data_IF_877902294269
#
_entry.id   IF_877902294269
#
_cell.length_a   1.000
_cell.length_b   1.000
_cell.length_c   1.000
_cell.angle_alpha   90.00
_cell.angle_beta   90.00
_cell.angle_gamma   90.00
#
_symmetry.space_group_name_H-M   'P 1'
#
loop_
_entity.id
_entity.type
_entity.pdbx_description
1 polymer ?
#
# COMPACT_ATOMS: atom_id res chain seq x y z
N UNK A 1 35.08 43.56 38.36
CA UNK A 1 34.58 41.99 38.33
C UNK A 1 34.20 41.53 37.38
N UNK A 2 35.16 40.60 36.92
CA UNK A 2 34.28 40.16 35.26
C UNK A 2 33.20 39.15 35.25
N UNK A 3 31.91 39.16 35.23
CA UNK A 3 31.02 38.33 35.07
C UNK A 3 31.37 36.99 33.90
N UNK A 4 31.13 36.05 33.92
CA UNK A 4 31.54 35.36 33.03
C UNK A 4 29.91 34.68 33.05
N UNK A 5 29.44 34.50 31.74
CA UNK A 5 28.26 33.73 31.33
C UNK A 5 29.19 32.22 30.56
N UNK A 6 28.40 31.30 31.62
CA UNK A 6 28.40 30.18 30.79
C UNK A 6 27.19 29.62 29.70
N UNK A 7 27.78 29.64 28.69
CA UNK A 7 26.38 29.12 28.07
C UNK A 7 26.57 27.33 27.71
N UNK A 8 25.75 26.66 28.16
CA UNK A 8 26.01 24.96 28.25
C UNK A 8 24.89 24.62 26.88
N UNK A 9 26.09 24.69 25.64
CA UNK A 9 25.63 24.13 24.40
C UNK A 9 25.56 22.73 24.51
N UNK A 10 23.68 22.15 24.74
CA UNK A 10 23.45 21.04 24.55
C UNK A 10 23.18 20.35 23.25
N UNK A 11 24.57 19.34 22.86
CA UNK A 11 24.87 18.83 21.94
C UNK A 11 23.62 17.74 21.25
N UNK A 12 22.92 17.93 20.37
CA UNK A 12 21.76 17.59 20.27
C UNK A 12 22.62 16.12 19.06
N UNK A 13 22.20 14.95 19.93
CA UNK A 13 23.24 13.72 18.67
C UNK A 13 21.96 13.00 18.06
N UNK A 14 22.08 13.02 16.40
CA UNK A 14 21.32 12.82 15.63
C UNK A 14 21.99 11.94 15.58
N UNK A 15 20.91 10.65 16.36
CA UNK A 15 20.99 9.31 16.14
C UNK A 15 20.77 8.74 14.70
N UNK A 16 21.30 8.42 13.87
CA UNK A 16 21.12 8.08 12.31
C UNK A 16 20.64 6.77 12.24
N UNK A 17 19.47 6.39 12.06
CA UNK A 17 19.04 5.11 12.32
C UNK A 17 19.15 4.59 11.08
N UNK A 18 20.37 3.62 11.75
CA UNK A 18 20.59 2.50 10.52
C UNK A 18 19.60 1.95 9.99
N UNK A 19 18.73 2.32 8.89
CA UNK A 19 17.71 1.25 8.30
C UNK A 19 18.22 -0.15 8.27
N UNK A 20 17.64 -1.00 9.62
CA UNK A 20 17.73 -2.42 10.00
C UNK A 20 17.18 -2.76 8.44
N UNK A 21 17.92 -4.28 8.20
CA UNK A 21 17.48 -4.79 6.69
C UNK A 21 15.86 -5.44 7.01
N UNK A 22 15.11 -5.04 6.32
CA UNK A 22 13.75 -5.65 5.98
C UNK A 22 13.82 -7.20 6.73
N UNK A 23 12.89 -7.50 7.37
CA UNK A 23 12.60 -9.19 7.37
C UNK A 23 11.73 -9.67 7.16
N UNK A 24 10.60 -8.96 6.35
CA UNK A 24 9.66 -9.25 5.47
C UNK A 24 9.92 -10.13 3.75
N UNK A 25 9.54 -11.00 3.80
CA UNK A 25 9.94 -12.21 2.61
C UNK A 25 9.61 -11.45 1.46
N UNK A 26 10.95 -11.56 0.00
CA UNK A 26 10.56 -11.35 -0.94
C UNK A 26 9.66 -12.32 -1.71
N UNK A 27 8.84 -12.21 -2.94
CA UNK A 27 8.56 -13.44 -3.72
C UNK A 27 7.97 -14.83 -3.02
N UNK A 28 7.19 -14.04 -1.99
CA UNK A 28 6.31 -14.86 -1.46
C UNK A 28 4.83 -14.32 -0.96
N UNK A 29 3.92 -14.92 -1.14
CA UNK A 29 2.64 -14.39 -0.98
C UNK A 29 2.36 -13.80 0.73
N UNK A 30 1.73 -12.85 1.22
CA UNK A 30 1.81 -12.36 2.43
C UNK A 30 0.31 -12.00 2.98
N UNK A 31 -0.61 -13.09 3.46
CA UNK A 31 -1.82 -12.83 3.91
C UNK A 31 -2.44 -12.22 4.81
N UNK A 32 -1.58 -11.89 5.91
CA UNK A 32 -1.84 -11.32 7.28
C UNK A 32 -1.19 -10.45 7.84
N UNK A 33 -1.08 -9.91 9.02
CA UNK A 33 -0.54 -9.42 9.53
C UNK A 33 0.63 -9.70 10.62
N UNK A 34 1.76 -9.33 11.04
CA UNK A 34 2.42 -10.48 11.96
C UNK A 34 2.66 -9.69 13.20
N UNK A 35 2.12 -8.00 13.21
CA UNK A 35 2.13 -6.89 14.52
C UNK A 35 0.63 -7.36 15.53
N UNK A 36 0.62 -7.86 16.55
CA UNK A 36 -0.66 -7.97 17.13
C UNK A 36 -1.14 -7.12 16.96
N UNK A 37 -2.60 -6.77 17.23
CA UNK A 37 -4.18 -5.68 17.34
C UNK A 37 -3.50 -4.79 16.37
N UNK A 38 -3.20 -5.18 14.97
CA UNK A 38 -3.05 -4.37 13.77
C UNK A 38 -4.24 -4.98 12.57
N UNK A 39 -4.53 -3.45 11.92
CA UNK A 39 -5.52 -4.50 10.57
C UNK A 39 -4.62 -3.20 9.62
N UNK A 40 -4.46 -3.73 8.51
CA UNK A 40 -4.22 -2.97 6.97
C UNK A 40 -5.82 -2.69 6.54
N UNK A 41 -5.86 -1.87 6.08
CA UNK A 41 -6.84 -1.22 5.44
C UNK A 41 -5.81 -0.89 4.15
N UNK A 42 -6.43 -1.82 2.56
CA UNK A 42 -6.09 -1.55 2.14
C UNK A 42 -6.99 -1.47 0.75
N UNK A 43 -6.34 -0.28 -0.65
CA UNK A 43 -7.01 -0.01 -1.80
C UNK A 43 -6.42 -0.51 -3.18
N UNK A 44 -7.19 -1.18 -3.68
CA UNK A 44 -6.39 -1.69 -5.27
C UNK A 44 -6.72 -0.40 -6.33
N UNK A 45 -6.06 -0.90 -7.14
CA UNK A 45 -6.77 0.29 -8.38
C UNK A 45 -6.64 1.38 -8.87
N UNK A 46 -6.82 2.40 -7.80
CA UNK A 46 -6.68 3.71 -7.86
C UNK A 46 -4.94 4.39 -8.04
N UNK A 47 -5.05 5.37 -8.01
CA UNK A 47 -6.34 6.47 -7.79
C UNK A 47 -7.15 6.84 -8.93
N UNK A 48 -8.31 7.29 -8.43
CA UNK A 48 -9.01 7.85 -9.66
C UNK A 48 -9.83 9.28 -8.87
N UNK A 49 -11.68 9.16 -9.42
CA UNK A 49 -12.21 10.37 -8.93
C UNK A 49 -12.11 9.86 -7.72
N UNK A 50 -12.02 9.31 -6.99
CA UNK A 50 -13.06 9.01 -5.54
C UNK A 50 -11.98 8.79 -4.00
N UNK A 51 -10.62 8.99 -4.60
CA UNK A 51 -9.07 8.80 -3.87
C UNK A 51 -9.15 9.94 -3.10
N UNK A 52 -9.21 11.16 -3.78
CA UNK A 52 -9.14 12.60 -2.73
C UNK A 52 -9.93 12.15 -1.38
N UNK A 53 -11.80 11.85 -1.73
CA UNK A 53 -12.61 12.08 -0.74
C UNK A 53 -12.66 10.77 0.45
N UNK A 54 -11.50 9.81 0.24
CA UNK A 54 -11.51 8.77 0.93
C UNK A 54 -10.12 9.18 1.50
N UNK A 55 -9.03 9.42 1.27
CA UNK A 55 -8.13 10.03 1.98
C UNK A 55 -8.82 11.23 3.16
N UNK A 56 -8.88 12.48 2.61
CA UNK A 56 -10.18 13.10 3.67
C UNK A 56 -10.79 12.17 5.06
N UNK A 57 -11.07 11.39 4.53
CA UNK A 57 -11.75 10.38 5.06
C UNK A 57 -10.89 10.12 6.50
N UNK A 58 -10.03 9.59 5.66
CA UNK A 58 -8.96 8.21 6.91
C UNK A 58 -8.16 9.23 7.49
N UNK A 59 -7.98 10.83 6.65
CA UNK A 59 -7.09 11.77 7.98
C UNK A 59 -8.15 12.03 9.02
N UNK A 60 -9.68 12.13 8.72
CA UNK A 60 -10.40 12.68 9.86
C UNK A 60 -10.37 11.45 10.94
N UNK A 61 -10.34 10.16 10.50
CA UNK A 61 -10.58 9.40 11.20
C UNK A 61 -8.96 9.13 11.83
N UNK A 62 -7.86 9.27 11.50
CA UNK A 62 -6.50 9.16 12.50
C UNK A 62 -5.67 8.02 11.72
N UNK A 63 -6.84 7.45 10.70
CA UNK A 63 -6.29 6.06 9.83
C UNK A 63 -5.14 6.40 8.91
N UNK A 64 -3.87 5.17 9.29
CA UNK A 64 -3.32 5.22 8.07
C UNK A 64 -3.53 3.93 7.00
N UNK A 65 -3.81 3.93 6.09
CA UNK A 65 -3.77 2.94 4.69
C UNK A 65 -2.81 2.62 4.31
N UNK A 66 -2.61 1.67 2.98
CA UNK A 66 -2.17 1.18 1.79
C UNK A 66 -2.95 1.24 0.30
N UNK A 67 -2.24 1.47 0.01
CA UNK A 67 -2.63 1.96 -1.68
C UNK A 67 -2.22 1.03 -2.86
N UNK A 68 -2.60 0.33 -3.48
CA UNK A 68 -1.74 -0.54 -4.40
C UNK A 68 -2.29 0.34 -5.56
N UNK A 69 -1.40 0.83 -6.62
CA UNK A 69 -1.94 2.13 -7.71
C UNK A 69 -1.61 1.18 -8.70
N UNK A 70 -2.06 1.85 -9.94
CA UNK A 70 -2.03 1.26 -11.55
C UNK A 70 -0.90 2.22 -12.21
N UNK A 71 -0.50 2.05 -13.36
CA UNK A 71 0.04 3.79 -13.93
C UNK A 71 -1.28 3.31 -14.94
N UNK A 72 -1.90 2.74 -15.45
CA UNK A 72 -2.98 3.14 -16.34
C UNK A 72 -3.40 2.19 -16.00
N UNK A 73 -4.67 2.58 -15.87
CA UNK A 73 -5.71 1.14 -15.74
C UNK A 73 -7.32 2.23 -15.70
N UNK A 74 -8.04 2.60 -14.48
CA UNK A 74 -8.81 3.06 -14.39
C UNK A 74 -8.68 4.73 -14.85
N UNK A 75 -7.64 5.26 -14.62
CA UNK A 75 -7.03 6.39 -14.80
C UNK A 75 -5.35 6.81 -15.25
N UNK A 76 -4.72 7.68 -15.93
CA UNK A 76 -3.51 7.68 -15.75
C UNK A 76 -3.09 8.24 -14.44
N UNK A 77 -1.86 7.53 -13.83
CA UNK A 77 -1.49 7.95 -12.53
C UNK A 77 -0.89 9.63 -12.34
N UNK A 78 -0.11 9.95 -13.79
CA UNK A 78 0.57 10.89 -13.66
C UNK A 78 -1.10 12.26 -13.96
N UNK A 79 -2.30 11.79 -13.90
CA UNK A 79 -3.13 12.89 -14.39
C UNK A 79 -3.66 13.11 -12.54
N UNK A 80 -3.01 12.02 -11.71
CA UNK A 80 -3.13 11.85 -10.10
C UNK A 80 -2.04 12.52 -9.31
N UNK A 81 -0.67 12.93 -9.92
CA UNK A 81 0.47 13.03 -9.30
C UNK A 81 0.19 13.70 -8.03
N UNK A 82 -0.65 14.60 -7.83
CA UNK A 82 -0.92 15.41 -6.29
C UNK A 82 -1.49 14.33 -5.41
N UNK A 83 -2.52 13.33 -5.38
CA UNK A 83 -2.91 12.22 -5.17
C UNK A 83 -1.65 11.21 -4.16
N UNK A 84 -1.06 10.71 -5.36
CA UNK A 84 0.00 9.84 -4.81
C UNK A 84 1.05 10.94 -3.82
N UNK A 85 1.71 11.87 -4.12
CA UNK A 85 2.17 12.95 -3.23
C UNK A 85 1.15 12.91 -1.51
N UNK A 86 0.10 13.32 -1.75
CA UNK A 86 -0.89 13.11 -0.88
C UNK A 86 -0.66 12.21 -0.10
N UNK A 87 -1.13 11.10 -0.74
CA UNK A 87 -1.08 9.68 0.13
C UNK A 87 0.08 9.43 0.81
N UNK A 88 1.58 10.04 0.45
CA UNK A 88 2.87 10.24 1.41
C UNK A 88 3.30 10.68 2.22
N UNK A 89 2.64 12.18 1.69
CA UNK A 89 2.74 13.29 2.87
C UNK A 89 1.99 12.94 3.77
N UNK A 90 0.43 11.99 3.96
CA UNK A 90 -0.34 12.27 4.77
C UNK A 90 0.07 10.38 5.62
N UNK A 91 1.38 9.91 5.64
CA UNK A 91 1.73 8.80 6.08
C UNK A 91 0.69 7.48 5.56
N UNK A 92 0.31 7.68 4.73
CA UNK A 92 0.13 6.37 3.47
C UNK A 92 0.99 5.71 3.35
N UNK A 93 0.97 4.47 2.88
CA UNK A 93 1.84 3.48 2.29
C UNK A 93 0.95 3.87 0.39
N UNK A 94 2.30 3.35 -0.19
CA UNK A 94 1.84 3.61 -1.46
C UNK A 94 2.76 2.20 -1.76
N UNK A 95 1.71 1.00 -2.61
CA UNK A 95 2.49 -0.24 -3.26
C UNK A 95 1.81 -0.51 -4.30
N UNK A 96 2.59 -1.14 -5.56
CA UNK A 96 2.50 -1.29 -6.72
C UNK A 96 1.57 -2.72 -6.77
N UNK A 97 0.12 -1.69 -8.02
CA UNK A 97 -0.55 -3.15 -8.71
C UNK A 97 -0.37 -2.92 -9.79
N UNK A 98 1.10 -3.14 -10.67
CA UNK A 98 1.18 -3.31 -11.62
C UNK A 98 0.94 -1.90 -12.78
N UNK A 99 1.58 -1.74 -13.92
CA UNK A 99 1.11 -0.90 -14.78
C UNK A 99 0.00 -1.00 -15.68
N UNK A 100 -0.84 -1.89 -16.20
CA UNK A 100 -1.67 -1.55 -17.02
C UNK A 100 -2.92 -3.33 -16.08
N UNK A 101 -2.80 -3.21 -15.01
CA UNK A 101 -3.31 -4.62 -14.81
C UNK A 101 -4.02 -5.92 -15.29
N UNK A 102 -2.81 -6.53 -15.63
CA UNK A 102 -2.87 -7.48 -16.46
C UNK A 102 -2.73 -8.70 -15.26
N UNK A 103 -3.53 -10.34 -16.05
CA UNK A 103 -3.47 -11.37 -15.12
C UNK A 103 -1.95 -11.66 -15.69
N UNK A 104 -1.18 -12.16 -14.36
CA UNK A 104 -0.16 -12.01 -14.43
C UNK A 104 0.78 -13.35 -14.75
N UNK A 105 -0.48 -14.34 -14.35
CA UNK A 105 -0.10 -15.74 -15.08
C UNK A 105 -0.03 -15.76 -16.22
N UNK A 106 -1.12 -15.04 -17.46
CA UNK A 106 -1.48 -14.89 -18.77
C UNK A 106 -0.28 -14.83 -19.04
N UNK A 107 0.85 -13.47 -18.61
CA UNK A 107 1.57 -12.88 -19.58
C UNK A 107 3.28 -13.39 -19.31
N UNK A 108 4.48 -12.81 -19.99
CA UNK A 108 5.56 -13.72 -19.82
C UNK A 108 6.62 -12.97 -18.59
N UNK A 109 7.69 -13.72 -18.09
CA UNK A 109 8.41 -12.82 -17.56
C UNK A 109 8.80 -11.74 -17.73
N UNK A 110 9.22 -11.22 -18.70
CA UNK A 110 9.39 -10.06 -19.47
C UNK A 110 8.68 -9.09 -19.59
N UNK A 111 7.28 -9.21 -20.15
CA UNK A 111 6.25 -8.53 -19.78
C UNK A 111 5.57 -8.60 -18.07
N UNK A 112 5.94 -9.34 -17.07
CA UNK A 112 5.97 -8.71 -15.56
C UNK A 112 6.84 -7.85 -15.65
N UNK A 113 7.95 -8.09 -15.49
CA UNK A 113 9.17 -6.61 -15.20
C UNK A 113 9.15 -5.67 -16.63
N UNK A 114 8.19 -5.43 -17.03
CA UNK A 114 7.92 -4.03 -17.84
C UNK A 114 6.81 -3.67 -17.07
N UNK A 115 5.90 -4.51 -16.47
CA UNK A 115 4.66 -3.79 -15.89
C UNK A 115 5.05 -3.18 -14.94
N UNK A 116 5.94 -3.86 -13.92
CA UNK A 116 6.66 -2.89 -12.63
C UNK A 116 7.47 -2.37 -12.87
N UNK A 117 8.27 -1.94 -13.68
CA UNK A 117 9.19 -1.23 -13.96
C UNK A 117 8.99 0.15 -14.72
N UNK A 118 7.70 -0.33 -15.28
CA UNK A 118 7.09 1.31 -15.76
C UNK A 118 6.12 2.17 -14.99
N UNK A 119 5.43 0.93 -13.61
CA UNK A 119 4.89 1.89 -13.10
C UNK A 119 5.94 2.61 -11.97
N UNK A 120 7.14 1.65 -11.67
CA UNK A 120 8.29 2.26 -10.94
C UNK A 120 8.95 4.08 -11.48
N UNK A 121 8.94 3.76 -12.86
CA UNK A 121 9.75 4.80 -13.67
C UNK A 121 8.54 6.28 -13.39
N UNK A 122 7.13 6.15 -13.29
CA UNK A 122 6.31 7.05 -13.24
C UNK A 122 6.65 7.15 -11.82
N UNK A 123 6.42 6.49 -11.03
CA UNK A 123 6.59 7.10 -9.31
C UNK A 123 7.63 7.66 -8.77
N UNK A 124 8.48 7.39 -9.64
CA UNK A 124 9.81 7.92 -9.17
C UNK A 124 9.83 9.66 -9.78
N UNK A 125 9.35 9.64 -10.95
CA UNK A 125 8.86 11.28 -11.01
C UNK A 125 7.93 12.09 -10.16
N UNK A 126 7.09 11.17 -9.71
CA UNK A 126 5.80 11.70 -9.00
C UNK A 126 6.31 11.75 -7.53
N UNK A 127 7.27 11.01 -6.92
CA UNK A 127 7.28 11.07 -5.39
C UNK A 127 8.89 10.80 -5.23
N UNK A 128 9.64 10.56 -6.38
CA UNK A 128 11.20 10.15 -5.66
C UNK A 128 11.47 8.92 -5.95
N UNK A 129 10.65 7.85 -5.78
CA UNK A 129 11.20 6.72 -4.97
C UNK A 129 10.01 5.69 -6.01
N UNK A 130 10.50 4.42 -5.81
CA UNK A 130 9.15 3.44 -6.21
C UNK A 130 9.02 2.24 -4.76
N UNK A 131 7.44 1.94 -4.58
CA UNK A 131 7.45 0.60 -3.85
C UNK A 131 8.70 -0.57 -4.06
N UNK A 132 8.67 -1.12 -2.72
CA UNK A 132 9.13 -3.12 -2.55
C UNK A 132 7.91 -3.25 -2.48
N UNK A 133 6.54 -2.78 -2.49
CA UNK A 133 5.27 -3.70 -2.23
C UNK A 133 4.47 -4.00 -3.09
N UNK A 134 4.01 -4.67 -3.48
CA UNK A 134 2.87 -4.86 -4.90
C UNK A 134 1.97 -6.19 -4.44
N UNK A 135 0.70 -5.81 -5.23
CA UNK A 135 -0.50 -7.16 -5.02
C UNK A 135 -0.39 -7.65 -6.87
N UNK A 136 -0.51 -8.93 -6.52
CA UNK A 136 -0.27 -9.01 -7.76
C UNK A 136 -2.36 -8.69 -8.55
N UNK A 137 -2.68 -8.30 -9.64
CA UNK A 137 -3.81 -8.17 -10.09
C UNK A 137 -4.84 -9.69 -10.30
N UNK A 138 -5.99 -9.30 -9.51
CA UNK A 138 -6.86 -10.53 -9.00
C UNK A 138 -6.22 -11.51 -8.49
N UNK A 139 -5.52 -11.37 -7.60
CA UNK A 139 -4.52 -12.57 -6.92
C UNK A 139 -3.87 -13.34 -7.59
N UNK A 140 -4.09 -13.08 -8.99
CA UNK A 140 -3.63 -14.27 -9.44
C UNK A 140 -1.70 -14.44 -9.83
N UNK A 141 -1.47 -15.26 -9.10
CA UNK A 141 0.29 -15.52 -8.94
C UNK A 141 0.73 -16.80 -9.26
N UNK A 142 1.74 -17.52 -9.91
CA UNK A 142 2.37 -18.60 -9.76
C UNK A 142 3.78 -18.57 -9.17
N UNK A 143 4.04 -19.97 -8.91
CA UNK A 143 5.50 -20.03 -8.64
C UNK A 143 7.05 -19.03 -10.05
N UNK A 144 6.50 -18.99 -11.00
CA UNK A 144 7.17 -18.19 -12.19
C UNK A 144 6.67 -16.36 -12.10
N UNK A 145 5.88 -16.24 -11.36
CA UNK A 145 5.32 -14.82 -11.26
C UNK A 145 5.90 -14.12 -9.52
N UNK A 146 6.07 -14.94 -8.81
CA UNK A 146 6.36 -15.05 -7.51
C UNK A 146 8.12 -14.94 -7.47
N UNK A 147 8.72 -15.88 -8.28
CA UNK A 147 10.14 -15.75 -8.93
C UNK A 147 10.48 -14.69 -9.94
N UNK A 148 9.63 -14.21 -10.44
CA UNK A 148 10.19 -12.79 -10.98
C UNK A 148 10.32 -11.41 -10.29
N UNK A 149 8.53 -11.77 -9.14
CA UNK A 149 8.81 -10.54 -8.21
C UNK A 149 9.66 -10.64 -6.94
N UNK A 150 10.16 -11.39 -6.83
CA UNK A 150 11.11 -12.08 -5.58
C UNK A 150 12.49 -11.18 -6.45
N UNK A 151 13.08 -11.89 -7.68
CA UNK A 151 14.04 -11.24 -8.30
C UNK A 151 14.06 -9.78 -8.16
N UNK A 152 13.00 -9.37 -8.13
CA UNK A 152 12.70 -7.72 -8.63
C UNK A 152 12.87 -6.80 -7.13
N UNK A 153 13.21 -7.78 -6.18
CA UNK A 153 12.98 -7.25 -4.76
C UNK A 153 11.40 -6.95 -4.02
N UNK A 154 10.49 -7.49 -4.69
CA UNK A 154 8.98 -7.47 -3.90
C UNK A 154 8.67 -7.98 -2.94
N UNK A 155 8.04 -7.26 -2.00
CA UNK A 155 6.77 -8.06 -0.95
C UNK A 155 5.42 -8.22 -1.45
N UNK A 156 4.98 -9.37 -1.66
CA UNK A 156 3.77 -9.95 -2.39
C UNK A 156 2.63 -10.05 -1.78
N UNK A 157 1.89 -9.44 -1.79
CA UNK A 157 0.81 -8.63 -0.59
C UNK A 157 -0.82 -9.61 -0.96
N UNK A 158 -1.31 -10.16 -0.26
CA UNK A 158 -2.08 -10.43 -0.74
C UNK A 158 -3.75 -10.45 0.51
N UNK A 159 -4.88 -10.79 0.63
CA UNK A 159 -5.78 -10.26 1.51
C UNK A 159 -6.20 -11.82 2.64
N UNK A 160 -6.27 -11.37 3.35
CA UNK A 160 -7.00 -12.39 4.26
C UNK A 160 -8.66 -11.91 4.51
N UNK A 161 -8.86 -10.60 4.47
CA UNK A 161 -10.49 -10.31 4.30
C UNK A 161 -10.77 -9.36 3.08
N UNK A 162 -11.46 -10.43 2.26
CA UNK A 162 -12.12 -10.17 0.84
C UNK A 162 -13.68 -9.25 1.43
N UNK A 163 -13.82 -8.22 1.00
CA UNK A 163 -15.00 -7.42 0.65
C UNK A 163 -16.18 -7.63 -0.56
N UNK A 164 -15.22 -8.00 -1.59
CA UNK A 164 -16.34 -8.06 -2.68
C UNK A 164 -17.16 -6.77 -2.74
N UNK A 165 -16.27 -5.76 -2.79
CA UNK A 165 -16.88 -4.46 -2.90
C UNK A 165 -17.08 -4.17 -4.67
N UNK A 166 -16.30 -4.38 -5.39
CA UNK A 166 -16.66 -4.68 -6.89
C UNK A 166 -17.89 -5.33 -6.98
N UNK A 167 -18.50 -6.48 -6.50
CA UNK A 167 -19.50 -6.97 -6.39
C UNK A 167 -20.73 -6.51 -6.18
N UNK A 168 -20.23 -5.49 -4.95
CA UNK A 168 -21.52 -5.25 -3.86
C UNK A 168 -21.17 -3.41 -4.28
N UNK A 169 -21.07 -2.89 -4.96
CA UNK A 169 -20.70 -1.21 -5.33
C UNK A 169 -22.38 -0.37 -5.42
N UNK A 170 -23.19 -1.14 -5.14
CA UNK A 170 -24.64 0.20 -5.31
C UNK A 170 -24.86 0.18 -3.62
N UNK A 171 -25.76 0.68 -3.48
CA UNK A 171 -26.06 1.47 -1.94
C UNK A 171 -27.06 0.49 -1.34
N UNK A 172 -27.38 -0.26 -2.46
CA UNK A 172 -28.67 -1.85 -1.99
C UNK A 172 -28.01 -3.26 -1.96
N UNK A 173 -26.89 -2.60 -1.65
CA UNK A 173 -26.05 -4.04 -1.80
C UNK A 173 -24.48 -4.06 -0.74
N UNK A 174 -24.25 -2.97 -0.58
CA UNK A 174 -22.96 -2.75 0.08
C UNK A 174 -23.28 -3.44 1.87
N UNK A 175 -24.05 -3.29 2.29
CA UNK A 175 -23.89 -4.55 3.59
C UNK A 175 -23.43 -5.96 3.35
N UNK A 176 -23.47 -6.36 1.86
CA UNK A 176 -23.37 -7.60 1.78
C UNK A 176 -21.44 -7.35 2.27
N UNK A 177 -20.73 -6.23 1.64
CA UNK A 177 -19.27 -6.23 1.84
C UNK A 177 -19.01 -6.14 3.13
N UNK A 178 -20.01 -5.47 3.66
CA UNK A 178 -19.68 -4.96 5.33
C UNK A 178 -19.57 -6.00 5.75
N UNK A 179 -21.01 -7.29 5.65
CA UNK A 179 -20.79 -8.55 6.25
C UNK A 179 -19.67 -9.14 6.03
N UNK A 180 -18.92 -9.72 4.62
CA UNK A 180 -17.70 -10.19 4.75
C UNK A 180 -16.61 -9.64 5.62
N UNK A 181 -16.66 -8.34 5.67
CA UNK A 181 -15.46 -7.96 6.42
C UNK A 181 -15.53 -8.23 7.61
N UNK A 182 -17.19 -7.63 8.50
CA UNK A 182 -17.02 -8.11 9.74
C UNK A 182 -16.81 -9.72 9.90
N UNK A 183 -17.29 -10.43 8.89
CA UNK A 183 -17.18 -12.30 9.25
C UNK A 183 -15.54 -12.02 9.20
N UNK A 184 -14.51 -11.47 8.19
CA UNK A 184 -13.14 -11.63 8.01
C UNK A 184 -12.51 -11.17 9.23
N UNK A 185 -12.69 -9.95 9.58
CA UNK A 185 -12.34 -9.33 11.19
C UNK A 185 -12.57 -10.41 12.44
N UNK A 186 -13.99 -11.22 12.94
CA UNK A 186 -14.15 -12.07 13.34
C UNK A 186 -13.19 -13.27 13.40
N UNK A 187 -12.76 -14.12 11.89
CA UNK A 187 -12.22 -15.15 11.81
C UNK A 187 -10.49 -14.55 12.36
N UNK A 188 -10.11 -13.52 12.14
CA UNK A 188 -8.84 -13.06 12.74
C UNK A 188 -8.32 -12.20 11.73
N UNK A 189 -9.10 -12.18 10.42
CA UNK A 189 -8.44 -11.52 9.36
C UNK A 189 -7.69 -9.93 9.38
N UNK A 190 -6.42 -9.38 8.73
CA UNK A 190 -5.70 -8.45 9.13
C UNK A 190 -5.78 -7.79 7.90
N UNK A 191 -5.34 -8.01 6.73
CA UNK A 191 -5.21 -7.40 5.68
C UNK A 191 -6.65 -7.21 4.82
N UNK A 192 -7.15 -6.16 4.52
CA UNK A 192 -7.93 -6.05 3.80
C UNK A 192 -7.96 -6.36 2.07
N UNK A 193 -8.68 -6.29 1.35
CA UNK A 193 -9.26 -5.73 0.16
C UNK A 193 -10.84 -5.16 0.10
N UNK A 194 -10.55 -3.99 -1.03
CA UNK A 194 -11.10 -2.78 -1.26
C UNK A 194 -10.38 -2.20 -2.29
N UNK A 195 -11.57 -1.08 -3.42
CA UNK A 195 -11.02 -0.74 -4.44
C UNK A 195 -11.95 0.78 -4.22
N UNK A 196 -10.62 1.74 -3.96
CA UNK A 196 -11.30 3.08 -3.82
C UNK A 196 -11.74 3.52 -5.42
N UNK A 197 -11.74 3.43 -6.49
CA UNK A 197 -12.14 3.75 -7.83
C UNK A 197 -13.83 3.09 -7.57
N UNK A 198 -14.33 3.10 -6.84
CA UNK A 198 -15.69 2.77 -6.74
C UNK A 198 -16.09 3.54 -5.79
N UNK A 199 -17.34 4.48 -6.42
CA UNK A 199 -17.76 5.59 -5.50
C UNK A 199 -18.84 5.16 -4.06
N UNK A 200 -19.06 3.77 -4.10
CA UNK A 200 -19.68 3.17 -3.39
C UNK A 200 -19.06 2.90 -2.50
N UNK A 201 -17.72 2.33 -2.70
CA UNK A 201 -16.57 1.46 -1.44
C UNK A 201 -16.32 2.86 -0.56
N UNK A 202 -16.11 3.95 -1.25
CA UNK A 202 -15.84 5.44 -0.64
C UNK A 202 -16.78 5.79 0.25
N UNK A 203 -17.70 6.20 -0.08
CA UNK A 203 -19.17 6.87 0.56
C UNK A 203 -19.78 5.84 1.33
N UNK A 204 -19.87 4.98 1.10
CA UNK A 204 -20.98 4.24 2.44
C UNK A 204 -19.99 3.00 2.75
N UNK A 205 -19.12 2.30 2.45
CA UNK A 205 -18.54 0.96 2.72
C UNK A 205 -17.26 1.26 3.78
N UNK A 206 -16.28 2.17 3.37
CA UNK A 206 -15.25 2.95 4.01
C UNK A 206 -15.46 3.68 5.38
N UNK A 207 -16.61 4.51 5.88
CA UNK A 207 -17.26 4.73 6.89
C UNK A 207 -17.48 3.63 7.99
N UNK A 208 -18.05 2.57 7.37
CA UNK A 208 -19.19 1.45 7.99
C UNK A 208 -17.48 0.66 8.11
N UNK A 209 -16.90 0.78 7.93
CA UNK A 209 -15.54 -0.18 7.90
C UNK A 209 -14.63 0.54 8.89
N UNK A 210 -15.03 1.86 8.90
CA UNK A 210 -14.22 2.76 9.88
C UNK A 210 -14.33 2.21 11.48
N UNK A 211 -15.99 2.49 11.36
CA UNK A 211 -16.78 2.39 12.66
C UNK A 211 -16.39 0.96 13.18
N UNK A 212 -16.16 -0.29 12.52
CA UNK A 212 -16.36 -1.62 12.51
C UNK A 212 -14.49 -1.95 13.06
N UNK A 213 -13.84 -1.17 12.39
CA UNK A 213 -12.35 -1.43 13.39
C UNK A 213 -12.08 -0.91 14.73
N UNK A 214 -11.37 -2.35 15.96
CA UNK A 214 -11.20 -1.84 16.84
C UNK A 214 -9.62 -1.95 16.85
N UNK A 215 -8.60 -2.13 16.60
CA UNK A 215 -7.76 -2.81 16.35
C UNK A 215 -7.03 -1.00 15.80
N UNK A 216 -5.44 -1.25 15.86
CA UNK A 216 -5.17 -0.27 15.05
C UNK A 216 -5.12 0.01 13.74
N UNK A 217 -5.44 0.66 12.69
CA UNK A 217 -5.60 0.52 11.37
C UNK A 217 -4.02 1.54 10.80
N UNK A 218 -2.86 0.88 10.61
CA UNK A 218 -1.78 0.69 9.95
C UNK A 218 -1.67 0.58 8.51
N UNK A 219 -0.44 1.18 7.95
CA UNK A 219 -0.21 0.40 6.53
C UNK A 219 -0.12 -1.10 6.40
N UNK A 220 0.11 -1.67 5.82
CA UNK A 220 0.63 -3.08 5.13
C UNK A 220 2.01 -3.29 5.98
N UNK A 221 3.02 -2.28 5.94
CA UNK A 221 4.45 -1.65 6.30
C UNK A 221 4.36 -2.46 7.68
N UNK A 222 3.91 -1.37 8.21
CA UNK A 222 3.88 -1.39 10.00
C UNK A 222 2.82 -2.58 10.46
N UNK A 223 2.18 -3.20 9.59
CA UNK A 223 0.91 -4.68 9.99
C UNK A 223 1.89 -5.72 9.85
N UNK A 224 3.25 -5.18 9.12
CA UNK A 224 4.26 -6.42 9.03
C UNK A 224 5.83 -6.27 9.64
N UNK A 225 5.50 -5.25 10.45
CA UNK A 225 6.96 -4.77 11.74
C UNK A 225 7.99 -4.20 10.70
N UNK A 226 8.02 -4.21 9.32
CA UNK A 226 8.76 -3.18 8.80
C UNK A 226 9.13 -1.70 8.64
N UNK A 227 10.25 -0.83 8.85
CA UNK A 227 10.38 0.52 8.98
C UNK A 227 9.96 1.09 7.84
N UNK A 228 9.33 2.48 7.96
CA UNK A 228 9.22 2.81 6.49
C UNK A 228 10.02 3.16 5.51
N UNK A 229 11.65 3.20 5.94
CA UNK A 229 12.50 3.33 4.94
C UNK A 229 12.82 1.98 4.37
N UNK A 230 12.34 0.67 4.36
CA UNK A 230 12.11 -0.14 3.39
C UNK A 230 10.94 -0.46 2.98
N UNK A 231 10.04 0.02 2.58
CA UNK A 231 8.60 0.55 1.97
C UNK A 231 9.19 1.13 0.54
N UNK A 232 9.94 1.88 0.07
CA UNK A 232 10.83 2.46 -1.20
C UNK A 232 11.99 2.38 -1.44
N UNK A 233 12.16 1.70 -2.74
CA UNK A 233 13.99 2.39 -3.13
C UNK A 233 13.72 3.61 -3.96
N UNK A 234 14.86 4.32 -3.70
CA UNK A 234 15.22 5.89 -4.89
C UNK A 234 16.44 4.90 -5.58
N UNK A 235 16.41 3.79 -5.97
CA UNK A 235 17.73 3.80 -7.05
C UNK A 235 17.99 1.86 -7.37
N UNK A 236 17.53 1.40 -8.91
CA UNK A 236 17.41 0.29 -9.12
C UNK A 236 18.99 -0.25 -8.62
N UNK A 237 19.27 -1.13 -8.33
CA UNK A 237 20.90 -1.93 -8.07
C UNK A 237 20.96 -2.56 -9.38
N UNK A 238 22.28 -2.04 -9.57
CA UNK A 238 22.92 -2.16 -11.21
C UNK A 238 22.86 -4.10 -11.64
N UNK A 239 21.82 -4.71 -11.27
CA UNK A 239 21.44 -6.22 -11.39
C UNK A 239 20.33 -6.18 -12.34
N UNK A 240 19.37 -5.15 -12.37
CA UNK A 240 18.29 -4.87 -12.31
C UNK A 240 17.71 -4.14 -14.44
N UNK A 241 18.61 -4.47 -14.70
CA UNK A 241 17.98 -4.11 -16.30
C UNK A 241 17.36 -5.12 -16.66
N UNK A 242 16.28 -4.37 -17.40
CA UNK A 242 15.30 -5.18 -18.57
C UNK A 242 15.66 -5.80 -19.34
#
# INVERSE_FOLDING_TARGET
MRSFIFALISGLQLVSAQAGRSSVPVGVAIRSCTQPDTIALTFDDGPFAYTEPLLDQLVAAGIKATFFVNGNNWANINDYSSTVVRMIEEGHQVGSHTYSHPDMVTIDEATIRTEMIKLEDDLINIIGKYPTYMRPPYFSYNNSTLRVLGQLGYHVIDADIDTFDWQHNTPETFDNALTLFKQGLSNGGSITLMHDVHQNTVENLVPSVIDAVLESAVTVGECLGDPEANWYQSSRSAGFKA
#
